data_IF_550985722568
#
_entry.id   IF_550985722568
#
_cell.length_a   1.000
_cell.length_b   1.000
_cell.length_c   1.000
_cell.angle_alpha   90.00
_cell.angle_beta   90.00
_cell.angle_gamma   90.00
#
_symmetry.space_group_name_H-M   'P 1'
#
loop_
_entity.id
_entity.type
_entity.pdbx_description
1 polymer ?
#
# COMPACT_ATOMS: atom_id res chain seq x y z
N UNK A 1 26.50 -15.69 -2.01
CA UNK A 1 26.49 -14.64 -3.18
C UNK A 1 25.65 -13.60 -2.92
N UNK A 2 26.33 -12.35 -3.15
CA UNK A 2 25.11 -11.18 -2.98
C UNK A 2 24.54 -10.80 -3.59
N UNK A 3 23.64 -10.07 -3.16
CA UNK A 3 22.44 -9.75 -3.79
C UNK A 3 22.74 -8.73 -4.83
N UNK A 4 22.79 -8.94 -5.97
CA UNK A 4 22.45 -7.24 -6.71
C UNK A 4 22.03 -6.31 -6.91
N UNK A 5 20.43 -5.91 -6.05
CA UNK A 5 20.00 -5.23 -6.15
C UNK A 5 20.43 -4.01 -4.88
N UNK A 6 21.29 -4.06 -3.88
CA UNK A 6 21.83 -2.94 -2.82
C UNK A 6 23.12 -2.29 -4.35
N UNK A 7 23.71 -2.80 -5.13
CA UNK A 7 25.06 -2.65 -5.66
C UNK A 7 24.05 -1.28 -7.22
N UNK A 8 22.75 -2.27 -7.44
CA UNK A 8 21.91 -1.22 -8.18
C UNK A 8 21.95 0.32 -7.75
N UNK A 9 20.89 0.06 -6.72
CA UNK A 9 20.48 0.71 -5.58
C UNK A 9 21.32 2.26 -5.55
N UNK A 10 22.74 1.45 -4.90
CA UNK A 10 23.59 2.65 -5.26
C UNK A 10 24.04 3.35 -6.69
N UNK A 11 23.93 2.35 -7.45
CA UNK A 11 24.21 3.18 -9.36
C UNK A 11 23.22 4.45 -9.30
N UNK A 12 21.55 4.28 -8.55
CA UNK A 12 20.98 5.02 -9.05
C UNK A 12 21.04 6.62 -8.06
N UNK A 13 21.17 6.12 -6.47
CA UNK A 13 21.80 6.88 -5.57
C UNK A 13 22.87 7.89 -7.02
N UNK A 14 24.09 7.17 -7.08
CA UNK A 14 25.26 8.33 -7.77
C UNK A 14 24.72 8.40 -9.23
N UNK A 15 23.81 8.42 -9.52
CA UNK A 15 23.39 9.69 -11.10
C UNK A 15 22.33 10.36 -10.34
N UNK A 16 21.86 10.97 -9.22
CA UNK A 16 21.02 11.72 -8.72
C UNK A 16 21.81 12.36 -7.66
N UNK A 17 22.96 12.13 -7.50
CA UNK A 17 23.81 12.86 -6.35
C UNK A 17 23.75 13.71 -6.61
N UNK A 18 24.66 14.45 -7.47
CA UNK A 18 24.62 16.13 -8.70
C UNK A 18 23.45 16.69 -8.90
N UNK A 19 22.64 16.19 -8.29
CA UNK A 19 21.13 16.89 -8.97
C UNK A 19 20.76 17.69 -7.15
N UNK A 20 21.67 19.11 -7.40
CA UNK A 20 21.76 19.64 -5.98
C UNK A 20 20.13 20.73 -6.19
N UNK A 21 19.36 20.68 -6.76
CA UNK A 21 18.52 21.26 -6.85
C UNK A 21 17.35 22.00 -6.12
N UNK A 22 16.59 22.39 -5.93
CA UNK A 22 15.62 22.85 -4.60
C UNK A 22 16.46 23.24 -3.83
N UNK A 23 15.18 23.54 -2.44
CA UNK A 23 15.36 24.23 -1.12
C UNK A 23 14.95 23.02 -0.07
N UNK A 24 15.63 23.33 1.32
CA UNK A 24 15.00 22.28 2.80
C UNK A 24 14.18 23.24 2.77
N UNK A 25 13.37 22.39 3.73
CA UNK A 25 11.79 23.41 4.11
C UNK A 25 12.33 24.28 5.00
N UNK A 26 12.01 25.19 5.28
CA UNK A 26 12.56 26.80 6.15
C UNK A 26 11.53 27.07 6.81
N UNK A 27 10.23 26.92 6.79
CA UNK A 27 9.05 27.17 7.85
C UNK A 27 8.83 26.70 8.78
N UNK A 28 9.74 25.51 9.33
CA UNK A 28 10.05 24.83 10.48
C UNK A 28 11.53 25.01 10.85
N UNK A 29 12.14 25.91 11.68
CA UNK A 29 13.24 25.62 12.50
C UNK A 29 14.24 24.41 12.37
N UNK A 30 13.56 23.59 12.83
CA UNK A 30 14.07 21.98 12.80
C UNK A 30 14.45 21.07 11.43
N UNK A 31 13.40 21.17 10.03
CA UNK A 31 13.54 21.29 9.08
C UNK A 31 14.40 21.94 8.45
N UNK A 32 14.73 23.06 8.75
CA UNK A 32 15.63 24.51 7.82
C UNK A 32 17.00 24.31 8.01
N UNK A 33 17.09 23.22 9.39
CA UNK A 33 18.69 22.74 10.27
C UNK A 33 18.94 21.83 8.96
N UNK A 34 17.79 20.87 8.48
CA UNK A 34 18.54 19.62 7.93
C UNK A 34 19.52 19.66 6.99
N UNK A 35 20.66 18.66 7.10
CA UNK A 35 21.78 18.67 6.12
C UNK A 35 21.09 17.99 4.80
N UNK A 36 21.19 18.85 4.01
CA UNK A 36 20.75 18.80 2.25
C UNK A 36 21.59 17.60 1.37
N UNK A 37 22.34 17.21 1.67
CA UNK A 37 23.07 16.83 1.07
C UNK A 37 22.68 14.96 1.49
N UNK A 38 22.05 14.66 2.32
CA UNK A 38 22.00 13.17 2.97
C UNK A 38 20.83 12.90 2.02
N UNK A 39 20.59 11.42 1.27
CA UNK A 39 20.58 10.67 0.42
C UNK A 39 20.15 8.99 1.15
N UNK A 40 19.20 8.58 0.45
CA UNK A 40 18.92 7.18 0.64
C UNK A 40 17.99 6.43 0.14
N UNK A 41 18.16 5.23 -0.14
CA UNK A 41 16.91 4.61 -1.28
C UNK A 41 17.08 3.12 -0.11
N UNK A 42 15.74 2.98 -0.40
CA UNK A 42 15.04 1.69 0.28
C UNK A 42 13.79 0.54 -0.18
N UNK A 43 14.35 -0.77 -0.42
CA UNK A 43 13.41 -0.97 -1.11
C UNK A 43 12.61 -2.40 0.20
N UNK A 44 11.53 -2.77 0.36
CA UNK A 44 10.93 -4.13 0.75
C UNK A 44 10.29 -5.12 -0.19
N UNK A 45 10.56 -5.68 -0.42
CA UNK A 45 9.75 -7.01 -1.38
C UNK A 45 8.39 -7.78 -0.06
N UNK A 46 7.60 -8.13 -0.85
CA UNK A 46 6.36 -8.55 -0.53
C UNK A 46 6.96 -10.24 0.64
N UNK A 47 7.99 -10.04 0.03
CA UNK A 47 8.64 -11.61 0.65
C UNK A 47 9.35 -11.05 2.46
N UNK A 48 9.38 -9.77 2.15
CA UNK A 48 9.64 -9.42 3.38
C UNK A 48 11.77 -8.91 3.39
N UNK A 49 11.99 -8.92 2.24
CA UNK A 49 14.03 -9.00 2.32
C UNK A 49 13.72 -7.28 2.00
N UNK A 50 14.42 -6.31 2.76
CA UNK A 50 14.95 -5.23 3.31
C UNK A 50 15.91 -5.10 2.33
N UNK A 51 16.17 -4.03 1.05
CA UNK A 51 17.31 -3.67 0.69
C UNK A 51 17.79 -2.54 0.55
N UNK A 52 18.26 -1.59 0.88
CA UNK A 52 18.69 0.15 0.75
C UNK A 52 20.16 0.43 0.41
N UNK A 53 20.65 1.25 -0.27
CA UNK A 53 21.25 2.01 0.13
C UNK A 53 21.86 3.89 0.12
N UNK A 54 22.92 3.64 0.29
CA UNK A 54 22.63 5.25 1.07
C UNK A 54 24.07 4.99 2.25
N UNK A 55 24.42 6.41 3.35
CA UNK A 55 24.44 5.88 4.13
C UNK A 55 23.81 6.44 4.79
N UNK A 56 22.60 7.20 4.53
CA UNK A 56 22.23 7.95 5.68
C UNK A 56 20.50 6.97 5.53
N UNK A 57 20.51 5.87 5.32
CA UNK A 57 19.43 4.51 4.88
C UNK A 57 18.71 4.64 6.54
N UNK A 58 18.94 4.72 7.82
CA UNK A 58 19.09 4.47 9.17
C UNK A 58 18.91 6.04 9.85
N UNK A 59 19.17 7.08 9.03
CA UNK A 59 18.91 8.46 9.68
C UNK A 59 17.75 8.42 9.89
N UNK A 60 17.17 8.98 11.22
CA UNK A 60 15.54 9.23 11.30
C UNK A 60 15.26 11.00 10.70
N UNK A 61 13.99 10.73 10.03
CA UNK A 61 13.39 12.25 9.83
C UNK A 61 11.77 12.18 10.44
N UNK A 62 10.92 13.22 10.33
CA UNK A 62 10.06 13.14 10.81
C UNK A 62 8.86 12.55 9.54
N UNK A 63 8.27 11.62 9.63
CA UNK A 63 6.98 11.31 8.38
C UNK A 63 6.17 12.14 7.53
N UNK A 64 6.00 12.93 8.40
CA UNK A 64 5.04 14.53 7.83
C UNK A 64 4.21 13.35 7.26
N UNK A 65 4.01 14.22 5.48
CA UNK A 65 2.85 14.53 5.08
C UNK A 65 2.59 12.88 4.36
N UNK A 66 4.02 11.54 4.20
CA UNK A 66 3.71 10.78 4.54
C UNK A 66 2.87 9.76 5.21
N UNK A 67 2.68 10.27 6.52
CA UNK A 67 1.59 9.46 7.47
C UNK A 67 0.24 9.56 6.81
N UNK A 68 -0.23 10.20 6.04
CA UNK A 68 -1.48 10.25 5.65
C UNK A 68 -2.64 9.17 4.92
N UNK A 69 -1.85 8.39 4.32
CA UNK A 69 -2.11 7.14 3.04
C UNK A 69 -2.43 6.18 4.79
N UNK A 70 -1.45 6.11 5.87
CA UNK A 70 -1.71 5.08 6.94
C UNK A 70 -2.37 5.14 7.88
N UNK A 71 -2.66 6.30 8.30
CA UNK A 71 -4.18 7.13 8.92
C UNK A 71 -5.46 6.64 8.03
N UNK A 72 -5.49 6.96 6.96
CA UNK A 72 -6.31 6.62 6.06
C UNK A 72 -6.53 5.27 6.02
N UNK A 73 -5.35 4.60 5.39
CA UNK A 73 -6.14 3.07 6.07
C UNK A 73 -6.45 2.61 7.03
N UNK A 74 -6.00 3.37 8.38
CA UNK A 74 -6.18 2.68 9.78
C UNK A 74 -8.04 2.70 9.75
N UNK A 75 -8.33 4.46 9.39
CA UNK A 75 -9.93 4.59 9.51
C UNK A 75 -10.28 3.88 8.91
N UNK A 76 -10.20 3.15 7.41
CA UNK A 76 -10.69 2.88 7.08
C UNK A 76 -10.74 0.99 7.26
N UNK A 77 -9.67 0.80 7.85
CA UNK A 77 -9.87 -0.50 8.91
C UNK A 77 -10.78 -0.26 9.88
N UNK A 78 -11.33 1.15 10.70
CA UNK A 78 -11.97 0.76 12.02
C UNK A 78 -13.31 0.64 11.45
N UNK A 79 -13.85 1.65 10.43
CA UNK A 79 -15.19 2.11 10.49
C UNK A 79 -15.46 1.36 9.18
N UNK A 80 -14.64 1.03 8.40
CA UNK A 80 -14.77 0.81 6.70
C UNK A 80 -15.47 1.98 6.05
N UNK A 81 -15.43 1.35 4.76
CA UNK A 81 -15.70 2.77 3.80
C UNK A 81 -16.57 3.69 3.82
N UNK A 82 -17.22 3.03 3.87
CA UNK A 82 -18.86 3.96 3.98
C UNK A 82 -18.58 5.39 5.16
N UNK A 83 -18.58 4.68 6.16
CA UNK A 83 -18.26 6.01 7.25
C UNK A 83 -17.26 6.72 6.91
N UNK A 84 -16.42 6.21 6.64
CA UNK A 84 -15.18 7.39 5.85
C UNK A 84 -15.71 8.14 4.65
N UNK A 85 -15.93 7.44 4.07
CA UNK A 85 -16.43 8.82 3.00
C UNK A 85 -17.17 9.40 3.13
N UNK A 86 -18.49 9.29 4.28
CA UNK A 86 -18.98 10.55 5.03
C UNK A 86 -18.16 11.45 5.53
N UNK A 87 -17.15 11.22 5.74
CA UNK A 87 -16.41 12.51 5.79
C UNK A 87 -15.23 13.14 5.10
N UNK A 88 -14.65 11.94 4.34
CA UNK A 88 -13.45 13.03 3.49
C UNK A 88 -14.42 12.33 2.19
N UNK A 89 -13.63 12.85 0.81
CA UNK A 89 -13.71 12.58 -0.82
C UNK A 89 -12.58 11.22 -1.14
N UNK A 90 -12.40 11.04 -2.48
CA UNK A 90 -11.38 10.79 -2.93
C UNK A 90 -10.91 11.25 -4.53
N UNK A 91 -11.92 11.94 -4.20
CA UNK A 91 -11.45 13.01 -6.14
C UNK A 91 -10.07 13.73 -5.87
N UNK A 92 -8.80 13.80 -6.73
CA UNK A 92 -7.92 14.29 -7.04
C UNK A 92 -8.42 16.09 -6.77
N UNK A 93 -7.37 16.71 -5.70
CA UNK A 93 -7.67 18.30 -5.88
C UNK A 93 -7.35 18.81 -7.22
N UNK A 94 -8.12 19.69 -7.59
CA UNK A 94 -7.79 20.42 -8.82
C UNK A 94 -7.25 21.74 -9.05
N UNK A 95 -6.89 22.47 -7.82
CA UNK A 95 -6.55 23.72 -7.48
C UNK A 95 -5.15 23.67 -6.22
N UNK A 96 -4.14 24.50 -6.84
CA UNK A 96 -3.23 24.51 -6.29
C UNK A 96 -2.96 25.28 -4.38
N UNK A 97 -3.00 24.24 -3.56
CA UNK A 97 -3.14 24.49 -2.31
C UNK A 97 -3.51 25.54 -1.15
N UNK A 98 -4.68 26.65 -2.10
CA UNK A 98 -5.96 27.33 -1.97
C UNK A 98 -6.93 27.14 -2.38
N UNK A 99 -8.69 27.61 -1.96
CA UNK A 99 -8.57 28.06 -1.38
C UNK A 99 -9.71 26.77 -0.50
N UNK A 100 -10.04 26.84 0.44
CA UNK A 100 -10.11 25.32 1.18
C UNK A 100 -10.80 23.84 0.72
N UNK A 101 -10.20 23.94 -0.36
CA UNK A 101 -9.99 22.25 -0.96
C UNK A 101 -11.48 21.61 -0.32
N UNK A 102 -12.38 22.25 -0.15
CA UNK A 102 -13.60 21.04 0.49
C UNK A 102 -14.98 21.27 -1.34
N UNK A 103 -15.38 20.00 -0.99
CA UNK A 103 -16.51 19.77 -2.08
C UNK A 103 -17.75 20.94 -1.76
N UNK A 104 -17.84 21.67 -3.45
CA UNK A 104 -18.76 22.22 -2.99
C UNK A 104 -20.14 22.08 -2.13
N UNK A 105 -20.54 20.86 -2.76
CA UNK A 105 -21.76 20.23 -2.89
C UNK A 105 -22.49 19.75 -1.23
N UNK A 106 -21.08 19.30 -0.79
CA UNK A 106 -21.30 18.97 0.81
C UNK A 106 -20.14 18.89 1.41
N UNK A 107 -19.24 19.98 1.38
CA UNK A 107 -18.31 20.69 2.26
C UNK A 107 -17.37 20.03 2.93
N UNK A 108 -17.13 18.55 2.71
CA UNK A 108 -16.30 17.56 2.85
C UNK A 108 -14.65 17.82 2.33
N UNK A 109 -14.03 17.43 2.94
CA UNK A 109 -12.35 17.69 2.26
C UNK A 109 -12.09 16.49 0.99
N UNK A 110 -11.73 17.39 -0.06
CA UNK A 110 -11.74 16.06 -1.20
C UNK A 110 -10.89 14.97 -1.54
N UNK A 111 -9.99 15.06 -0.62
CA UNK A 111 -9.42 13.73 -0.29
C UNK A 111 -8.67 13.73 0.96
N UNK A 112 -8.03 12.43 1.41
CA UNK A 112 -7.07 12.10 2.57
C UNK A 112 -5.41 12.84 2.60
N UNK A 113 -5.28 12.90 1.27
CA UNK A 113 -3.86 13.05 0.78
C UNK A 113 -3.27 15.12 0.96
N UNK A 114 -4.41 15.54 1.48
CA UNK A 114 -4.58 16.87 1.21
C UNK A 114 -4.62 17.29 3.00
N UNK A 115 -4.24 18.62 3.19
CA UNK A 115 -4.05 19.02 4.80
C UNK A 115 -6.13 18.72 5.25
N UNK A 116 -6.58 18.99 5.05
CA UNK A 116 -7.96 19.41 5.59
C UNK A 116 -8.85 17.99 5.59
N UNK A 117 -8.34 16.99 4.64
CA UNK A 117 -8.88 15.28 4.73
C UNK A 117 -7.96 14.63 5.79
N UNK A 118 -7.05 14.78 5.96
CA UNK A 118 -5.86 14.21 7.20
C UNK A 118 -6.25 14.67 7.93
N UNK A 119 -6.66 16.02 8.58
CA UNK A 119 -7.14 16.78 9.53
C UNK A 119 -8.42 16.15 9.71
N UNK A 120 -9.16 15.69 8.91
CA UNK A 120 -10.83 15.11 9.53
C UNK A 120 -10.61 13.49 9.18
N UNK A 121 -9.42 13.15 9.30
CA UNK A 121 -9.49 11.63 8.77
C UNK A 121 -8.90 10.79 10.16
N UNK A 122 -7.95 12.36 10.82
CA UNK A 122 -6.89 11.91 11.86
C UNK A 122 -8.26 11.44 13.12
N UNK A 123 -9.11 12.56 13.10
CA UNK A 123 -10.31 12.74 13.99
C UNK A 123 -11.28 11.69 13.86
N UNK A 124 -11.27 10.45 13.17
CA UNK A 124 -11.58 9.76 13.23
C UNK A 124 -11.48 8.41 13.91
N UNK A 125 -10.09 8.53 14.19
CA UNK A 125 -9.21 7.59 14.91
C UNK A 125 -9.59 7.43 16.16
N UNK A 126 -9.52 5.67 16.84
CA UNK A 126 -9.98 5.39 18.09
C UNK A 126 -11.28 6.41 18.14
N UNK A 127 -12.85 6.55 17.45
CA UNK A 127 -14.17 7.09 17.83
C UNK A 127 -13.54 9.15 18.37
N UNK A 128 -15.60 9.08 18.79
CA UNK A 128 -15.50 10.48 18.54
C UNK A 128 -15.61 11.24 19.97
N UNK A 129 -15.00 10.39 21.15
CA UNK A 129 -14.72 10.31 22.58
C UNK A 129 -13.09 9.98 22.95
N UNK A 130 -12.43 9.95 21.69
CA UNK A 130 -10.51 10.23 22.14
C UNK A 130 -10.08 10.67 22.51
N UNK A 131 -9.46 10.98 23.67
CA UNK A 131 -8.49 12.36 23.44
C UNK A 131 -7.44 12.04 22.79
N UNK A 132 -6.79 13.01 22.89
CA UNK A 132 -5.68 13.44 21.39
C UNK A 132 -4.69 12.56 22.01
N UNK A 133 -4.46 11.76 23.32
CA UNK A 133 -3.41 11.30 23.75
C UNK A 133 -3.55 10.33 22.73
N UNK A 134 -4.97 9.59 23.69
CA UNK A 134 -5.36 7.87 23.16
C UNK A 134 -5.25 7.90 21.72
N UNK A 135 -5.64 8.61 20.82
CA UNK A 135 -5.40 8.51 19.38
C UNK A 135 -4.04 8.48 18.98
N UNK A 136 -3.23 9.75 19.02
CA UNK A 136 -1.46 9.78 18.80
C UNK A 136 -1.17 8.82 19.22
N UNK A 137 -1.74 8.03 20.33
CA UNK A 137 -0.69 6.55 20.56
C UNK A 137 -1.39 5.27 19.53
N UNK A 138 -2.76 5.65 19.34
CA UNK A 138 -3.38 4.56 18.29
C UNK A 138 -2.08 4.37 17.28
N UNK A 139 -1.97 5.80 16.61
CA UNK A 139 -1.46 5.81 15.23
C UNK A 139 -0.23 5.75 15.75
N UNK A 140 0.48 6.05 16.52
CA UNK A 140 2.04 5.79 16.39
C UNK A 140 2.15 4.42 16.92
N UNK A 141 1.26 3.77 18.07
CA UNK A 141 1.81 1.86 17.69
C UNK A 141 1.32 0.99 15.93
N UNK A 142 0.12 1.66 15.66
CA UNK A 142 0.00 1.44 13.97
C UNK A 142 1.53 1.54 13.15
N UNK A 143 2.15 2.81 13.23
CA UNK A 143 3.08 2.69 12.79
C UNK A 143 4.59 2.20 13.43
N UNK A 144 4.81 1.70 14.48
CA UNK A 144 5.49 0.77 14.81
C UNK A 144 5.39 -0.57 14.24
N UNK A 145 3.94 -1.20 14.46
CA UNK A 145 3.95 -2.11 13.97
C UNK A 145 4.06 -2.67 12.33
N UNK A 146 3.30 -1.44 11.59
CA UNK A 146 3.67 -1.24 10.30
C UNK A 146 5.60 -1.33 9.90
N UNK A 147 6.28 -0.57 10.47
CA UNK A 147 7.32 -0.24 10.71
C UNK A 147 8.29 -1.80 11.16
N UNK A 148 7.60 -2.44 12.31
CA UNK A 148 8.39 -3.57 12.88
C UNK A 148 9.40 -3.28 13.89
N UNK A 149 9.59 -1.96 14.23
CA UNK A 149 10.05 -1.64 15.58
C UNK A 149 9.25 -0.43 16.24
N UNK A 150 9.54 0.01 17.68
CA UNK A 150 8.81 0.91 18.53
C UNK A 150 9.42 2.44 17.34
N UNK A 151 8.34 3.22 17.29
CA UNK A 151 8.66 4.67 16.67
C UNK A 151 8.28 5.24 17.53
N UNK A 152 9.05 6.89 17.93
CA UNK A 152 9.00 8.20 18.78
C UNK A 152 8.34 9.29 17.97
N UNK A 153 8.05 9.94 18.71
CA UNK A 153 7.49 11.29 18.13
C UNK A 153 8.29 12.15 18.36
N UNK A 154 9.07 13.07 17.22
CA UNK A 154 10.10 14.53 18.04
C UNK A 154 9.15 15.37 18.47
N UNK A 155 9.09 15.28 19.61
CA UNK A 155 8.01 16.83 20.89
C UNK A 155 8.62 17.99 20.49
N UNK A 156 9.80 18.49 20.16
CA UNK A 156 10.40 20.04 20.12
C UNK A 156 9.93 20.38 18.44
N UNK A 157 10.04 19.08 17.78
CA UNK A 157 9.43 19.65 15.86
C UNK A 157 7.38 19.56 16.49
N UNK A 158 7.00 18.85 16.98
CA UNK A 158 5.83 19.14 16.99
C UNK A 158 5.04 20.24 18.00
N UNK A 159 6.07 20.43 19.02
CA UNK A 159 5.96 22.01 19.54
C UNK A 159 6.02 23.19 18.83
N UNK A 160 6.76 22.99 17.90
CA UNK A 160 7.84 24.08 16.90
C UNK A 160 6.75 24.30 15.85
N UNK A 161 6.29 23.19 14.98
CA UNK A 161 4.97 23.09 14.03
C UNK A 161 3.62 23.58 14.62
N UNK A 162 3.62 23.45 15.68
CA UNK A 162 1.73 23.52 16.45
C UNK A 162 2.20 25.09 16.53
N UNK A 163 2.97 25.95 17.20
CA UNK A 163 3.49 27.07 17.33
C UNK A 163 3.10 28.05 15.56
N UNK A 164 3.75 27.63 14.42
CA UNK A 164 3.23 28.09 13.71
C UNK A 164 2.17 27.19 12.82
N UNK A 165 0.87 26.96 13.25
CA UNK A 165 -0.09 26.00 12.90
C UNK A 165 -1.02 26.73 12.11
N UNK A 166 -1.24 28.76 12.14
CA UNK A 166 -2.23 28.70 11.78
C UNK A 166 -3.00 28.37 10.46
N UNK A 167 -2.35 28.01 9.62
CA UNK A 167 -3.02 27.43 8.58
C UNK A 167 -3.52 26.14 8.38
N UNK A 168 -3.20 25.71 9.15
CA UNK A 168 -3.91 24.33 9.60
C UNK A 168 -5.03 24.46 11.51
N UNK A 169 -5.02 25.26 11.80
CA UNK A 169 -5.67 26.09 12.50
C UNK A 169 -7.11 26.33 11.60
N UNK A 170 -6.48 27.19 10.60
CA UNK A 170 -7.93 27.55 9.73
C UNK A 170 -8.92 26.86 9.85
N UNK A 171 -7.76 25.92 8.60
CA UNK A 171 -8.54 24.93 8.26
C UNK A 171 -9.54 23.80 9.71
N UNK A 172 -9.12 23.36 10.32
CA UNK A 172 -10.01 22.86 11.26
C UNK A 172 -11.08 23.97 12.01
N UNK A 173 -10.54 25.09 11.87
CA UNK A 173 -11.96 26.24 12.39
C UNK A 173 -12.91 25.81 11.54
N UNK A 174 -12.37 25.67 9.76
CA UNK A 174 -13.46 25.52 8.79
C UNK A 174 -14.09 24.49 8.90
N UNK A 175 -13.26 23.05 9.23
CA UNK A 175 -13.96 21.70 9.25
C UNK A 175 -15.08 21.37 10.19
N UNK A 176 -14.67 22.52 11.62
CA UNK A 176 -15.51 22.27 12.44
C UNK A 176 -16.79 23.35 12.39
N UNK A 177 -16.89 24.31 11.65
CA UNK A 177 -18.07 25.14 10.62
C UNK A 177 -19.14 24.60 10.41
N UNK A 178 -18.23 23.63 9.80
CA UNK A 178 -19.58 22.49 8.86
C UNK A 178 -19.61 21.28 9.96
N UNK A 179 -19.17 20.91 10.72
CA UNK A 179 -19.89 19.50 11.58
C UNK A 179 -18.74 19.02 11.14
N UNK A 180 -17.71 18.97 10.30
CA UNK A 180 -16.85 17.62 10.11
C UNK A 180 -16.04 17.04 10.94
N UNK A 181 -15.59 17.90 11.98
CA UNK A 181 -14.96 17.19 12.64
C UNK A 181 -15.59 18.44 14.42
N UNK A 182 -15.28 17.34 15.63
CA UNK A 182 -16.66 17.90 16.92
C UNK A 182 -15.44 18.03 17.57
N UNK A 183 -13.98 17.87 18.11
CA UNK A 183 -13.12 18.12 18.80
C UNK A 183 -12.92 19.79 18.32
N UNK A 184 -11.72 20.80 19.73
CA UNK A 184 -11.38 21.36 19.60
C UNK A 184 -10.64 21.85 18.25
N UNK A 185 -9.97 23.14 17.54
CA UNK A 185 -9.56 23.50 16.47
C UNK A 185 -8.04 23.12 16.90
N UNK A 186 -7.75 23.19 17.91
CA UNK A 186 -6.41 23.22 18.30
C UNK A 186 -5.85 21.44 18.80
N UNK A 187 -6.97 20.99 19.25
CA UNK A 187 -6.49 19.80 19.98
C UNK A 187 -6.36 18.72 18.34
N UNK A 188 -7.06 19.24 17.37
CA UNK A 188 -7.53 18.32 16.31
C UNK A 188 -5.90 18.67 15.20
N UNK A 189 -5.27 19.73 15.32
CA UNK A 189 -4.24 20.41 14.80
C UNK A 189 -2.83 19.49 15.48
N UNK A 190 -2.87 19.85 17.00
CA UNK A 190 -2.20 18.80 17.50
C UNK A 190 -1.91 17.80 17.00
N UNK A 191 -3.04 16.96 17.28
CA UNK A 191 -3.37 15.29 17.28
C UNK A 191 -2.80 14.99 15.40
N UNK A 192 -3.06 15.70 14.98
CA UNK A 192 -2.62 16.11 13.28
C UNK A 192 -0.72 16.20 13.32
N UNK A 193 -0.44 16.76 13.92
CA UNK A 193 0.91 17.65 14.07
C UNK A 193 1.81 16.91 15.13
N UNK A 194 1.30 15.81 15.99
CA UNK A 194 2.22 14.72 16.78
C UNK A 194 2.08 13.41 15.54
N UNK A 195 0.79 13.02 14.34
CA UNK A 195 1.01 12.03 13.62
C UNK A 195 2.10 12.69 12.44
N UNK A 196 2.39 13.54 12.50
CA UNK A 196 3.87 14.09 11.40
C UNK A 196 4.61 14.17 11.86
N UNK A 197 4.82 14.40 12.98
CA UNK A 197 6.49 14.63 14.01
C UNK A 197 6.49 12.87 14.20
N UNK A 198 6.24 11.99 13.47
CA UNK A 198 6.73 10.49 14.13
C UNK A 198 8.04 10.28 13.34
N UNK A 199 9.26 9.99 14.23
CA UNK A 199 10.41 9.73 13.60
C UNK A 199 10.34 8.28 12.95
N UNK A 200 10.82 8.17 11.81
CA UNK A 200 11.22 7.36 10.91
C UNK A 200 12.73 7.32 10.07
N UNK A 201 12.90 5.51 9.67
CA UNK A 201 14.15 6.01 8.58
C UNK A 201 14.10 5.71 7.40
N UNK A 202 14.51 5.46 5.88
CA UNK A 202 13.69 4.98 5.05
C UNK A 202 14.20 3.87 4.93
N UNK A 203 14.48 2.77 5.41
CA UNK A 203 14.04 1.32 5.88
C UNK A 203 12.64 1.44 6.40
N UNK A 204 12.71 2.08 7.76
CA UNK A 204 11.10 2.18 8.00
C UNK A 204 9.63 1.89 6.92
N UNK A 205 10.40 3.31 6.03
CA UNK A 205 9.15 3.73 5.07
C UNK A 205 8.99 2.34 4.35
N UNK A 206 10.53 1.63 3.93
CA UNK A 206 9.83 0.82 2.87
C UNK A 206 9.27 0.31 3.06
N UNK A 207 9.55 -0.87 4.26
CA UNK A 207 8.84 -1.72 5.26
C UNK A 207 7.25 -1.27 5.29
N UNK A 208 7.05 -0.06 5.66
CA UNK A 208 5.79 0.36 5.80
C UNK A 208 5.27 0.35 4.38
N UNK A 209 5.17 1.00 3.29
CA UNK A 209 4.95 1.04 2.52
C UNK A 209 4.66 -0.45 1.85
N UNK A 210 5.50 -1.48 2.01
CA UNK A 210 5.38 -3.17 1.45
C UNK A 210 4.58 -3.45 2.33
N UNK A 211 3.74 -3.16 3.45
CA UNK A 211 2.46 -3.85 3.97
C UNK A 211 1.51 -3.22 3.51
N UNK A 212 1.37 -1.96 2.69
CA UNK A 212 -0.15 -1.76 1.74
C UNK A 212 0.96 -2.42 0.66
N UNK A 213 1.41 -3.08 0.01
CA UNK A 213 1.87 -3.46 -1.67
C UNK A 213 1.55 -5.38 -1.44
N UNK A 214 1.57 -5.61 0.29
CA UNK A 214 1.10 -6.94 0.41
C UNK A 214 -1.02 -7.14 0.53
N UNK A 215 -0.82 -5.86 0.33
CA UNK A 215 -2.78 -6.04 1.40
C UNK A 215 -2.91 -6.31 2.55
N UNK A 216 -2.35 -5.23 3.17
CA UNK A 216 -1.98 -5.38 4.79
C UNK A 216 -1.07 -6.20 5.79
N UNK A 217 -0.45 -6.96 4.92
CA UNK A 217 0.19 -8.37 5.55
C UNK A 217 1.90 -7.44 6.46
N UNK A 218 2.13 -7.13 6.92
CA UNK A 218 3.36 -6.84 7.69
C UNK A 218 4.38 -8.00 7.36
N UNK A 219 4.98 -7.54 5.59
CA UNK A 219 5.82 -8.77 4.92
C UNK A 219 7.33 -9.15 5.53
N UNK A 220 7.91 -8.85 6.93
CA UNK A 220 9.04 -9.03 7.87
C UNK A 220 8.35 -9.92 8.77
N UNK A 221 6.93 -9.42 9.81
CA UNK A 221 6.51 -10.14 10.61
C UNK A 221 5.42 -11.15 10.37
N UNK A 222 4.95 -11.24 9.09
CA UNK A 222 3.57 -11.77 8.70
C UNK A 222 2.53 -11.27 8.93
N UNK A 223 2.77 -10.62 10.10
CA UNK A 223 1.22 -9.86 11.13
C UNK A 223 0.32 -8.90 9.73
N UNK A 224 -1.00 -9.55 10.10
CA UNK A 224 -2.20 -9.01 9.25
C UNK A 224 -2.58 -7.43 10.10
N UNK A 225 -2.20 -6.56 9.37
CA UNK A 225 -2.33 -5.23 9.99
C UNK A 225 -3.72 -4.44 9.37
N UNK A 226 -3.43 -4.67 8.32
CA UNK A 226 -4.51 -4.10 7.80
C UNK A 226 -5.98 -5.07 6.56
N UNK A 227 -6.60 -4.43 6.55
CA UNK A 227 -7.76 -5.55 5.65
C UNK A 227 -7.16 -4.88 3.65
N UNK A 228 -7.22 -6.12 2.98
CA UNK A 228 -7.32 -5.64 1.94
C UNK A 228 -8.04 -4.80 1.02
N UNK A 229 -8.93 -4.09 1.19
CA UNK A 229 -9.90 -3.29 1.07
C UNK A 229 -9.34 -2.17 1.44
N UNK A 230 -8.84 -1.31 2.98
CA UNK A 230 -8.49 -0.54 3.14
C UNK A 230 -7.12 -0.16 2.26
N UNK A 231 -6.18 -1.40 2.09
CA UNK A 231 -5.16 -1.18 1.23
C UNK A 231 -5.29 -0.21 -0.24
N UNK A 232 -6.44 -1.41 -0.55
CA UNK A 232 -6.56 -1.09 -2.04
C UNK A 232 -7.24 0.26 -2.26
N UNK A 233 -8.10 0.59 -1.38
CA UNK A 233 -8.67 2.40 -1.44
C UNK A 233 -7.54 3.40 -0.85
N UNK A 234 -6.31 2.92 -0.19
CA UNK A 234 -5.61 3.36 0.38
C UNK A 234 -4.61 3.78 -1.25
N UNK A 235 -4.32 2.70 -1.75
CA UNK A 235 -3.47 2.62 -2.97
C UNK A 235 -3.91 3.60 -4.26
N UNK A 236 -5.31 3.75 -4.38
CA UNK A 236 -5.95 4.24 -5.07
C UNK A 236 -6.14 6.00 -5.46
N UNK A 237 -6.33 6.21 -4.33
CA UNK A 237 -5.77 7.41 -3.65
C UNK A 237 -4.80 8.18 -3.71
N UNK A 238 -3.74 7.30 -3.33
CA UNK A 238 -2.20 7.60 -3.85
C UNK A 238 -1.91 7.86 -4.79
N UNK A 239 -2.74 6.85 -5.65
CA UNK A 239 -2.44 7.13 -7.43
C UNK A 239 -2.73 8.13 -7.88
N UNK A 240 -4.30 8.73 -7.16
CA UNK A 240 -4.93 10.01 -7.86
C UNK A 240 -4.81 11.09 -7.18
N UNK A 241 -3.72 11.34 -6.18
CA UNK A 241 -3.71 12.52 -5.16
C UNK A 241 -2.28 12.86 -4.26
N UNK A 242 -1.81 11.45 -4.59
CA UNK A 242 -0.26 11.33 -3.51
C UNK A 242 0.67 12.27 -3.69
N UNK A 243 1.02 12.88 -5.20
CA UNK A 243 1.80 13.38 -5.45
C UNK A 243 0.78 15.02 -5.97
N UNK A 244 0.07 15.82 -5.39
CA UNK A 244 -0.59 16.57 -5.44
C UNK A 244 -1.09 17.15 -7.11
N UNK A 245 -0.49 18.20 -7.45
CA UNK A 245 -1.08 18.86 -8.81
C UNK A 245 -0.20 17.80 -9.97
N UNK A 246 0.36 16.94 -9.37
CA UNK A 246 1.79 16.38 -10.29
C UNK A 246 1.17 15.37 -10.19
N UNK A 247 -0.38 14.54 -9.49
CA UNK A 247 -0.43 12.85 -9.52
C UNK A 247 -0.54 12.60 -11.24
N UNK A 248 -1.34 13.27 -11.77
CA UNK A 248 -1.59 12.84 -13.18
C UNK A 248 -0.49 12.64 -14.07
N UNK A 249 0.84 13.20 -13.79
CA UNK A 249 2.02 13.28 -14.75
C UNK A 249 2.44 12.34 -13.80
N UNK A 250 2.99 12.10 -12.62
CA UNK A 250 3.56 11.08 -11.61
C UNK A 250 2.56 9.72 -12.24
N UNK A 251 2.08 9.47 -12.35
CA UNK A 251 1.05 8.20 -12.96
C UNK A 251 1.54 7.85 -14.68
N UNK A 252 1.31 8.67 -14.99
CA UNK A 252 2.12 8.94 -16.55
C UNK A 252 3.44 8.21 -16.62
N UNK A 253 3.94 9.00 -16.18
CA UNK A 253 6.12 8.77 -16.22
C UNK A 253 6.61 7.92 -15.09
N UNK A 254 6.07 7.92 -13.88
CA UNK A 254 6.59 7.03 -12.81
C UNK A 254 5.78 5.98 -12.69
N UNK A 255 4.37 6.45 -12.56
CA UNK A 255 3.82 4.83 -12.29
C UNK A 255 3.34 4.35 -11.48
N UNK A 256 4.09 5.10 -10.01
CA UNK A 256 4.05 4.14 -8.69
C UNK A 256 3.28 4.99 -7.81
N UNK A 257 1.88 4.48 -7.24
CA UNK A 257 1.61 4.95 -6.21
C UNK A 257 2.32 5.49 -5.12
N UNK A 258 2.57 7.01 -4.94
CA UNK A 258 3.71 7.44 -4.00
C UNK A 258 2.74 8.74 -2.91
N UNK A 259 3.81 8.92 -2.05
CA UNK A 259 3.25 10.37 -0.92
C UNK A 259 4.78 10.87 -0.58
N UNK A 260 4.91 11.72 -0.93
CA UNK A 260 6.06 13.04 -0.78
C UNK A 260 5.84 13.46 1.06
N UNK A 261 6.78 13.67 1.18
CA UNK A 261 7.02 14.54 2.68
C UNK A 261 7.94 15.84 2.69
N UNK A 262 7.46 16.63 3.46
CA UNK A 262 8.58 18.04 3.37
C UNK A 262 9.63 17.98 4.06
N UNK A 263 9.79 16.94 4.61
CA UNK A 263 11.27 16.75 5.34
C UNK A 263 12.34 15.53 4.38
N UNK A 264 11.47 16.03 3.14
CA UNK A 264 12.44 14.78 1.73
C UNK A 264 12.01 13.70 1.68
N UNK A 265 11.62 12.91 2.54
CA UNK A 265 11.22 11.51 2.55
C UNK A 265 9.99 11.79 1.34
N UNK A 266 9.94 10.51 0.52
CA UNK A 266 9.19 10.08 -0.42
C UNK A 266 8.92 8.18 -0.86
N UNK A 267 7.89 7.79 -0.46
CA UNK A 267 7.63 6.21 -0.51
C UNK A 267 6.62 6.62 -1.76
N UNK A 268 6.93 5.11 -1.82
CA UNK A 268 5.97 4.50 -3.15
C UNK A 268 5.98 2.95 -3.07
N UNK A 269 4.35 2.41 -3.50
CA UNK A 269 4.00 1.14 -3.77
C UNK A 269 3.46 0.50 -4.89
N UNK A 270 4.27 -0.16 -5.40
CA UNK A 270 3.63 -1.22 -6.41
C UNK A 270 3.07 -2.67 -5.69
N UNK A 271 1.55 -2.54 -5.79
CA UNK A 271 0.83 -3.74 -5.24
C UNK A 271 1.12 -5.31 -5.74
N UNK A 272 1.33 -6.04 -4.90
CA UNK A 272 1.41 -7.02 -5.31
C UNK A 272 3.34 -7.36 -4.92
N UNK A 273 4.22 -6.41 -5.10
CA UNK A 273 5.33 -6.47 -5.91
C UNK A 273 6.97 -6.04 -4.00
N UNK A 274 6.06 -4.88 -4.15
CA UNK A 274 7.70 -4.10 -3.38
C UNK A 274 6.75 -2.81 -2.46
N UNK A 275 7.50 -2.25 -1.56
CA UNK A 275 7.69 -0.92 -1.46
C UNK A 275 8.93 -0.23 -1.37
N UNK A 276 8.51 1.15 -1.49
CA UNK A 276 9.78 1.77 -2.13
C UNK A 276 9.72 3.08 -0.80
N UNK A 277 11.07 3.74 -0.39
CA UNK A 277 10.91 4.74 0.06
C UNK A 277 12.77 5.36 -0.04
N UNK A 278 12.49 6.83 -0.36
CA UNK A 278 14.03 7.52 -0.95
C UNK A 278 13.82 8.59 0.03
N UNK A 279 14.90 9.36 0.65
CA UNK A 279 14.96 10.45 1.68
C UNK A 279 16.19 11.48 0.99
N UNK A 280 15.94 12.46 1.06
CA UNK A 280 16.80 13.74 0.27
C UNK A 280 15.88 15.09 0.76
N UNK A 281 16.48 15.66 1.69
CA UNK A 281 15.72 16.67 2.22
C UNK A 281 15.66 17.93 1.02
N UNK A 282 15.99 18.43 0.09
CA UNK A 282 15.93 19.22 -0.66
C UNK A 282 14.74 18.85 -1.87
N UNK A 283 14.24 20.07 -2.09
CA UNK A 283 12.40 20.04 -2.63
C UNK A 283 12.37 20.70 -3.40
N UNK A 284 11.30 20.05 -4.89
CA UNK A 284 11.17 21.37 -5.86
C UNK A 284 10.00 22.31 -5.34
N UNK A 285 9.27 22.98 -5.92
CA UNK A 285 8.49 24.28 -6.24
C UNK A 285 7.12 23.74 -5.87
N UNK A 286 7.12 22.07 -6.07
CA UNK A 286 5.78 21.60 -5.71
C UNK A 286 6.09 21.07 -4.16
N UNK A 287 6.98 21.11 -3.46
CA UNK A 287 7.36 20.49 -2.62
C UNK A 287 7.62 19.20 -1.88
N UNK A 288 7.98 18.37 -3.35
CA UNK A 288 8.43 16.80 -3.42
C UNK A 288 9.88 17.14 -3.40
N UNK A 289 10.40 16.01 -2.70
CA UNK A 289 12.37 15.57 -2.96
C UNK A 289 12.52 15.56 -4.27
N UNK A 290 13.39 16.46 -4.85
CA UNK A 290 14.35 16.47 -6.06
C UNK A 290 14.71 15.28 -6.29
N UNK A 291 15.89 15.16 -5.20
CA UNK A 291 16.35 13.52 -5.98
C UNK A 291 15.36 12.35 -6.03
N UNK A 292 14.68 12.54 -4.90
CA UNK A 292 13.39 11.23 -4.09
C UNK A 292 12.88 11.52 -6.08
N UNK A 293 12.16 11.60 -6.02
CA UNK A 293 11.23 12.38 -7.47
C UNK A 293 11.75 11.04 -8.56
N UNK A 294 13.71 12.19 -8.89
CA UNK A 294 14.22 11.33 -10.16
C UNK A 294 14.46 9.72 -9.57
N UNK A 295 14.55 9.43 -8.36
CA UNK A 295 14.87 7.95 -8.43
C UNK A 295 13.87 7.32 -8.33
N UNK A 296 12.57 7.79 -8.41
CA UNK A 296 11.77 7.06 -8.95
C UNK A 296 11.22 6.65 -10.14
N UNK A 297 11.92 8.08 -11.08
CA UNK A 297 11.67 7.77 -12.43
C UNK A 297 12.57 6.59 -13.02
N UNK A 298 14.24 6.65 -12.66
CA UNK A 298 15.15 5.82 -12.49
C UNK A 298 14.57 4.39 -12.21
N UNK A 299 13.79 4.23 -11.01
CA UNK A 299 13.45 3.05 -10.75
C UNK A 299 11.89 2.53 -11.87
N UNK A 300 11.05 3.20 -12.28
CA UNK A 300 9.85 3.03 -13.26
C UNK A 300 10.86 2.51 -14.30
N UNK A 301 11.75 3.30 -15.27
CA UNK A 301 12.14 3.15 -16.09
C UNK A 301 13.03 1.75 -16.40
N UNK A 302 14.33 2.06 -15.55
CA UNK A 302 15.58 0.70 -15.35
C UNK A 302 15.02 -0.64 -15.12
N UNK A 303 13.61 -0.60 -13.88
CA UNK A 303 13.42 -1.96 -13.50
C UNK A 303 11.73 -1.89 -14.30
N UNK A 304 11.88 -1.19 -14.87
CA UNK A 304 10.07 -1.90 -15.37
C UNK A 304 9.06 -1.81 -14.39
N UNK A 305 9.49 -1.23 -13.13
CA UNK A 305 8.67 -1.03 -11.92
C UNK A 305 7.10 0.42 -12.08
N UNK A 306 6.24 -0.09 -12.96
CA UNK A 306 5.15 0.78 -13.23
C UNK A 306 4.19 -0.41 -13.33
N UNK A 307 2.71 0.44 -12.61
CA UNK A 307 1.46 0.03 -12.23
C UNK A 307 0.88 -0.44 -13.55
N UNK A 308 1.10 0.44 -14.41
CA UNK A 308 0.49 0.43 -15.69
C UNK A 308 0.74 -0.64 -16.73
N UNK A 309 2.26 -1.22 -16.44
CA UNK A 309 3.05 -1.88 -17.07
C UNK A 309 2.05 -3.65 -17.79
N UNK A 310 1.74 -3.60 -18.67
CA UNK A 310 1.08 -5.16 -19.17
C UNK A 310 2.12 -6.44 -19.66
N UNK A 311 3.75 -6.34 -18.62
CA UNK A 311 4.26 -7.24 -18.66
C UNK A 311 4.33 -8.88 -18.29
N UNK A 312 3.30 -8.61 -16.81
CA UNK A 312 2.76 -9.55 -16.31
C UNK A 312 2.00 -10.61 -17.40
N UNK A 313 2.71 -11.87 -17.98
CA UNK A 313 2.52 -12.51 -18.71
C UNK A 313 1.76 -13.68 -17.72
N UNK A 314 0.42 -13.89 -18.22
CA UNK A 314 -0.34 -14.47 -17.03
C UNK A 314 0.56 -15.77 -17.05
N UNK A 315 1.05 -16.54 -15.96
CA UNK A 315 1.92 -18.08 -15.70
C UNK A 315 0.58 -18.42 -16.02
N UNK A 316 0.57 -19.80 -16.96
CA UNK A 316 -0.21 -20.81 -17.25
C UNK A 316 -0.54 -21.09 -15.68
N UNK A 317 -2.24 -21.16 -15.20
CA UNK A 317 -2.47 -22.13 -14.55
C UNK A 317 -2.71 -23.48 -13.94
N UNK A 318 -2.60 -23.97 -15.21
CA UNK A 318 -2.28 -25.27 -15.41
C UNK A 318 -0.64 -25.68 -15.55
N UNK A 319 -0.42 -26.34 -14.84
CA UNK A 319 0.90 -27.33 -15.42
C UNK A 319 1.28 -28.41 -15.95
N UNK A 320 0.36 -29.15 -15.63
CA UNK A 320 0.05 -30.62 -16.72
C UNK A 320 -0.96 -31.18 -16.19
N UNK A 321 -1.25 -31.89 -17.53
CA UNK A 321 -2.65 -32.64 -17.12
C UNK A 321 -1.96 -33.87 -17.68
N UNK A 322 -1.95 -34.47 -16.84
CA UNK A 322 -1.63 -36.26 -16.61
C UNK A 322 -2.43 -37.83 -16.43
N UNK A 323 -2.26 -38.51 -17.23
CA UNK A 323 -3.38 -39.55 -17.06
C UNK A 323 -2.05 -40.68 -16.74
N UNK A 324 -2.94 -41.46 -15.45
CA UNK A 324 -2.67 -42.92 -15.02
C UNK A 324 -3.58 -43.71 -14.96
N UNK A 325 -3.76 -44.91 -15.72
CA UNK A 325 -4.65 -45.52 -15.67
C UNK A 325 -5.75 -45.30 -16.34
N UNK A 326 -7.00 -44.85 -15.13
CA UNK A 326 -7.99 -44.46 -14.85
C UNK A 326 -8.08 -43.08 -14.44
N UNK A 327 -7.32 -42.87 -13.45
CA UNK A 327 -7.28 -41.27 -12.95
C UNK A 327 -6.27 -40.08 -13.92
N UNK A 328 -7.38 -38.92 -14.17
CA UNK A 328 -6.67 -37.85 -14.84
C UNK A 328 -6.32 -37.11 -13.55
N UNK A 329 -4.99 -36.79 -13.58
CA UNK A 329 -4.47 -35.54 -12.47
C UNK A 329 -3.93 -34.39 -13.56
N UNK A 330 -4.48 -32.99 -12.77
CA UNK A 330 -4.30 -31.86 -13.50
C UNK A 330 -3.93 -31.22 -12.32
N UNK A 331 -2.47 -30.64 -12.35
CA UNK A 331 -1.47 -29.95 -11.28
C UNK A 331 -2.29 -28.45 -11.72
N UNK A 332 -2.04 -27.78 -11.29
CA UNK A 332 -2.35 -26.69 -10.43
C UNK A 332 -1.22 -25.60 -10.45
N UNK A 333 -0.99 -24.55 -10.55
CA UNK A 333 0.65 -23.59 -10.01
C UNK A 333 0.35 -22.19 -9.89
N UNK A 334 0.83 -21.80 -9.09
CA UNK A 334 0.82 -19.93 -8.71
C UNK A 334 -0.69 -19.72 -8.00
N UNK A 335 -0.48 -18.33 -8.13
CA UNK A 335 -1.76 -17.44 -7.52
C UNK A 335 -3.08 -17.74 -8.87
N UNK A 336 -4.05 -18.14 -8.34
CA UNK A 336 -5.48 -18.73 -9.10
C UNK A 336 -6.17 -17.41 -8.85
N UNK A 337 -6.17 -16.71 -9.63
CA UNK A 337 -7.57 -15.25 -9.68
C UNK A 337 -8.22 -15.55 -10.88
N UNK A 338 -9.39 -14.34 -11.24
CA UNK A 338 -10.27 -15.23 -12.01
C UNK A 338 -9.31 -15.28 -13.43
N UNK A 339 -8.60 -14.28 -13.81
CA UNK A 339 -7.88 -14.74 -15.38
C UNK A 339 -6.98 -16.40 -15.29
N UNK A 340 -6.35 -16.58 -14.12
CA UNK A 340 -5.82 -17.79 -13.89
C UNK A 340 -7.02 -18.64 -14.10
N UNK A 341 -8.04 -18.97 -13.33
CA UNK A 341 -9.01 -19.81 -13.26
C UNK A 341 -9.82 -19.92 -14.70
N UNK A 342 -10.12 -18.59 -15.20
CA UNK A 342 -10.82 -18.64 -16.76
C UNK A 342 -9.78 -19.50 -17.57
N UNK A 343 -8.70 -19.08 -17.75
CA UNK A 343 -8.06 -20.12 -18.36
C UNK A 343 -7.81 -21.49 -17.94
N UNK A 344 -7.63 -21.24 -16.92
CA UNK A 344 -7.47 -23.38 -16.42
C UNK A 344 -8.86 -23.68 -17.22
N UNK A 345 -10.26 -22.82 -17.05
CA UNK A 345 -11.51 -23.84 -17.45
C UNK A 345 -11.67 -23.59 -18.80
N UNK A 346 -10.90 -23.24 -19.15
CA UNK A 346 -10.52 -22.74 -21.21
C UNK A 346 -9.75 -23.91 -21.41
N UNK A 347 -8.71 -24.16 -20.95
CA UNK A 347 -7.95 -25.42 -21.03
C UNK A 347 -8.27 -26.41 -20.89
N UNK A 348 -8.82 -26.63 -19.44
CA UNK A 348 -9.68 -28.23 -19.31
C UNK A 348 -10.99 -28.29 -20.25
N UNK A 349 -11.18 -27.45 -21.14
CA UNK A 349 -12.97 -27.52 -21.62
C UNK A 349 -12.53 -27.95 -22.98
N UNK A 350 -10.89 -27.69 -23.57
CA UNK A 350 -10.55 -27.94 -25.03
C UNK A 350 -9.46 -29.08 -24.81
N UNK A 351 -9.45 -29.44 -23.15
CA UNK A 351 -8.32 -30.57 -23.00
C UNK A 351 -9.97 -31.94 -23.18
N UNK A 352 -9.32 -33.02 -23.55
CA UNK A 352 -9.89 -34.52 -23.88
C UNK A 352 -10.30 -34.94 -22.69
N UNK A 353 -10.27 -35.30 -21.55
CA UNK A 353 -10.60 -35.20 -20.34
C UNK A 353 -10.57 -36.89 -20.40
N UNK A 354 -9.84 -38.16 -19.96
CA UNK A 354 -10.28 -39.24 -19.91
C UNK A 354 -10.31 -39.68 -18.75
N UNK A 355 -10.54 -41.04 -17.76
CA UNK A 355 -10.61 -42.29 -17.28
C UNK A 355 -11.69 -42.02 -16.89
N UNK A 356 -12.25 -42.52 -15.35
CA UNK A 356 -13.50 -41.93 -14.40
C UNK A 356 -13.31 -40.91 -13.40
N UNK A 357 -12.38 -40.96 -13.20
CA UNK A 357 -11.68 -40.63 -11.95
C UNK A 357 -10.55 -39.10 -11.87
N UNK A 358 -10.37 -38.04 -11.62
CA UNK A 358 -10.23 -36.93 -11.66
C UNK A 358 -9.76 -35.94 -9.95
N UNK A 359 -8.27 -36.20 -10.14
CA UNK A 359 -7.68 -35.49 -9.29
C UNK A 359 -7.35 -34.10 -9.51
N UNK A 360 -7.90 -32.57 -8.66
CA UNK A 360 -7.16 -31.26 -8.77
C UNK A 360 -6.00 -31.51 -8.11
N UNK A 361 -4.74 -31.56 -7.95
CA UNK A 361 -3.74 -31.11 -7.28
C UNK A 361 -3.24 -29.69 -6.92
N UNK A 362 -3.13 -29.50 -6.20
CA UNK A 362 -3.05 -28.04 -6.19
C UNK A 362 -2.11 -27.26 -4.86
N UNK A 363 -1.50 -28.33 -4.70
CA UNK A 363 0.05 -28.48 -4.19
C UNK A 363 0.92 -27.94 -4.58
N UNK A 364 1.13 -26.75 -5.57
CA UNK A 364 1.76 -25.94 -6.10
C UNK A 364 1.00 -25.01 -6.07
N UNK A 365 -0.01 -24.35 -5.95
CA UNK A 365 -1.00 -23.20 -5.52
C UNK A 365 -0.45 -22.74 -4.46
N UNK A 366 0.38 -21.25 -4.78
CA UNK A 366 0.72 -20.70 -3.96
C UNK A 366 -0.75 -20.12 -3.36
N UNK A 367 -1.69 -19.55 -3.92
CA UNK A 367 -3.05 -19.02 -3.20
C UNK A 367 -4.43 -19.10 -3.85
N UNK A 368 -5.51 -18.90 -3.55
CA UNK A 368 -6.79 -18.34 -4.31
C UNK A 368 -7.25 -17.31 -4.01
N UNK A 369 -7.32 -16.67 -4.54
CA UNK A 369 -8.65 -15.05 -4.04
C UNK A 369 -9.88 -15.48 -4.60
N UNK A 370 -10.79 -15.17 -3.72
CA UNK A 370 -12.67 -15.57 -3.82
C UNK A 370 -12.92 -16.37 -5.15
N UNK A 371 -12.91 -15.51 -6.17
CA UNK A 371 -13.42 -15.61 -7.62
C UNK A 371 -12.61 -16.75 -8.36
N UNK A 372 -11.07 -16.67 -8.10
CA UNK A 372 -10.30 -18.11 -8.47
C UNK A 372 -10.83 -19.12 -7.74
N UNK A 373 -10.82 -19.33 -6.55
CA UNK A 373 -11.80 -20.40 -5.82
C UNK A 373 -12.61 -20.84 -6.17
N UNK A 374 -13.95 -19.92 -6.95
CA UNK A 374 -15.70 -20.77 -6.58
C UNK A 374 -15.29 -20.79 -8.05
N UNK A 375 -14.40 -20.23 -9.39
CA UNK A 375 -14.55 -20.28 -11.03
C UNK A 375 -14.05 -22.29 -10.68
N UNK A 376 -13.15 -22.51 -9.97
CA UNK A 376 -12.50 -23.84 -10.29
C UNK A 376 -12.82 -24.82 -9.97
N UNK A 377 -13.50 -24.53 -8.19
CA UNK A 377 -14.72 -25.50 -8.02
C UNK A 377 -16.14 -25.28 -9.09
N UNK A 378 -16.43 -24.28 -9.55
CA UNK A 378 -17.46 -25.01 -10.24
C UNK A 378 -16.90 -25.54 -11.29
N UNK A 379 -15.87 -25.50 -12.13
CA UNK A 379 -15.77 -26.25 -13.45
C UNK A 379 -15.28 -27.78 -12.43
N UNK A 380 -14.72 -27.91 -11.49
CA UNK A 380 -14.38 -29.66 -10.72
C UNK A 380 -16.24 -30.03 -10.37
N UNK A 381 -16.74 -29.19 -10.42
CA UNK A 381 -18.45 -29.83 -10.33
C UNK A 381 -19.34 -30.38 -11.42
N UNK A 382 -18.36 -29.25 -12.00
CA UNK A 382 -19.55 -29.64 -13.60
C UNK A 382 -18.82 -30.77 -14.21
N UNK A 383 -17.16 -30.81 -13.86
CA UNK A 383 -16.78 -32.61 -14.08
C UNK A 383 -17.42 -33.61 -13.70
N UNK A 384 -17.53 -33.26 -12.55
CA UNK A 384 -18.86 -34.21 -11.15
C UNK A 384 -20.07 -34.85 -12.47
N UNK A 385 -20.88 -33.79 -13.03
CA UNK A 385 -22.02 -34.07 -13.63
C UNK A 385 -22.04 -34.21 -14.55
N UNK A 386 -20.54 -34.38 -15.58
CA UNK A 386 -20.38 -35.11 -16.85
C UNK A 386 -19.78 -36.64 -16.45
N UNK A 387 -19.99 -37.18 -14.78
CA UNK A 387 -19.64 -38.14 -14.72
C UNK A 387 -18.14 -38.86 -13.90
N UNK A 388 -17.58 -37.44 -13.99
CA UNK A 388 -16.16 -37.83 -13.24
C UNK A 388 -16.41 -38.30 -11.37
N UNK A 389 -15.16 -38.95 -10.91
CA UNK A 389 -15.48 -38.78 -9.47
C UNK A 389 -14.19 -38.00 -9.05
N UNK A 390 -14.60 -36.47 -8.55
CA UNK A 390 -13.40 -35.32 -8.70
C UNK A 390 -13.06 -35.34 -6.85
N UNK A 391 -11.90 -35.13 -7.14
CA UNK A 391 -10.96 -35.06 -5.49
C UNK A 391 -9.94 -33.78 -5.60
N UNK A 392 -9.88 -33.19 -4.63
CA UNK A 392 -8.45 -32.25 -4.84
C UNK A 392 -7.62 -32.68 -3.72
N UNK A 393 -5.95 -32.94 -4.09
CA UNK A 393 -5.36 -33.01 -3.44
C UNK A 393 -4.80 -31.89 -3.26
N UNK A 394 -5.02 -31.55 -1.37
CA UNK A 394 -4.50 -30.27 -0.92
C UNK A 394 -4.11 -30.14 0.09
N UNK A 395 -2.52 -30.53 0.58
CA UNK A 395 -1.45 -30.91 0.77
C UNK A 395 -0.93 -29.37 2.14
N UNK A 396 -1.45 -28.25 1.54
CA UNK A 396 -1.31 -26.79 2.15
C UNK A 396 -2.13 -26.32 2.69
N UNK A 397 -3.43 -26.79 2.65
CA UNK A 397 -5.27 -26.30 2.99
C UNK A 397 -5.23 -25.04 2.48
N UNK A 398 -4.78 -24.93 0.94
CA UNK A 398 -5.21 -23.48 0.16
C UNK A 398 -6.31 -23.36 -0.21
N UNK A 399 -7.07 -24.16 -0.25
CA UNK A 399 -8.80 -24.28 -0.28
C UNK A 399 -8.92 -23.75 0.83
N UNK A 400 -9.41 -23.05 1.31
CA UNK A 400 -9.94 -22.43 2.54
C UNK A 400 -11.92 -22.99 2.66
N UNK A 401 -12.61 -23.28 1.42
CA UNK A 401 -13.70 -23.85 1.52
C UNK A 401 -14.03 -25.04 0.53
N UNK A 402 -14.28 -26.28 0.89
CA UNK A 402 -14.73 -26.97 -0.17
C UNK A 402 -16.18 -27.43 -0.26
N UNK A 403 -16.98 -26.57 -0.17
CA UNK A 403 -18.75 -26.54 -0.32
C UNK A 403 -18.42 -25.80 -1.87
N UNK A 404 -19.49 -27.15 -2.80
CA UNK A 404 -19.83 -26.38 -3.99
C UNK A 404 -21.36 -25.62 -3.94
N UNK A 405 -21.01 -25.29 -5.23
CA UNK A 405 -22.26 -23.99 -5.42
C UNK A 405 -23.87 -24.79 -4.90
N UNK A 406 -23.75 -25.58 -5.08
CA UNK A 406 -25.00 -26.81 -4.89
C UNK A 406 -25.32 -27.16 -3.23
N UNK A 407 -24.26 -26.89 -2.54
CA UNK A 407 -24.01 -27.54 -1.06
C UNK A 407 -23.37 -28.68 -0.54
N UNK A 408 -23.07 -29.42 -2.16
CA UNK A 408 -22.30 -30.43 -1.92
C UNK A 408 -20.58 -29.94 -1.35
N UNK A 409 -20.27 -31.19 -0.87
CA UNK A 409 -18.46 -31.30 -0.51
C UNK A 409 -18.29 -31.91 -1.81
N UNK A 410 -16.71 -31.22 -2.01
CA UNK A 410 -15.76 -31.71 -3.18
C UNK A 410 -14.79 -32.88 -2.02
N UNK A 411 -14.18 -33.78 -2.52
CA UNK A 411 -13.62 -35.33 -1.76
C UNK A 411 -12.39 -34.82 -1.93
N UNK A 412 -11.60 -35.29 -0.66
CA UNK A 412 -10.13 -34.74 -0.44
C UNK A 412 -9.39 -36.18 -0.32
N UNK A 413 -7.86 -35.84 -1.26
CA UNK A 413 -7.16 -37.05 -0.74
C UNK A 413 -5.70 -36.82 -0.33
N UNK A 414 -5.16 -37.24 0.51
CA UNK A 414 -3.86 -37.59 1.24
C UNK A 414 -3.10 -37.55 0.19
N UNK A 415 -2.64 -38.55 -0.38
CA UNK A 415 -1.89 -39.04 -1.59
C UNK A 415 -2.30 -39.03 -2.74
N UNK A 416 -1.56 -38.67 -3.55
CA UNK A 416 -1.39 -38.74 -5.29
C UNK A 416 -1.54 -40.14 -5.83
#
# INVERSE_FOLDING_TARGET
>A
MKMPIPEYLTEILDHVRDSDGGEVADYIPELAGADPDRLALALCTTSGHVYSAGEHADVEFTIQSISKPFVFALALQELGTDAVMEVVGLEPSGEAFNELSLDDNDNRPVNPMINAGAIAVNQLINGVDSSVEERVEKIRDLFSRLAGRELRIDAALSASELAGADRNLSIAHMLRSYGIIRDSAHDAVRSYTDQCSILVTTRDLAVMSATLATGGVQPVTGERLLSPEACRLTLAVMSSAGMYDGAGRWMAGVGIPAKSGVSGGLIGTLPGQLGIASFSPRLDSQGNSVRGVRMFELLSHDMGLHLMSADQQSVPGVRSITRDGDDTVIRLQGTINFTAAENILHELSAHNLGGTRLVLDVSRVTSFNRMGRRMVKEGLRRLREDGFRCSIFDPDGVVTNLEFSDGTLVDTVDVL
#
